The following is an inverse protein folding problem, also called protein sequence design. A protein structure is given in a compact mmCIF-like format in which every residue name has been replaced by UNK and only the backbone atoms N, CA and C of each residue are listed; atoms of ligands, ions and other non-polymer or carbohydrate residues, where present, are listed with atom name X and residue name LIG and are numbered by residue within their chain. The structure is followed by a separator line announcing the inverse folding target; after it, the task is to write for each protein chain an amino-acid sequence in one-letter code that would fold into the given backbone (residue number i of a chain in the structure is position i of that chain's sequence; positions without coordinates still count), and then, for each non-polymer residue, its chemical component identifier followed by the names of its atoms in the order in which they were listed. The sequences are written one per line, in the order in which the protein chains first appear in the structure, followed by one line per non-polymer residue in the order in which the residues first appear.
data_IF_959664467480
#
_entry.id   IF_959664467480
#
_cell.length_a   1.000
_cell.length_b   1.000
_cell.length_c   1.000
_cell.angle_alpha   90.00
_cell.angle_beta   90.00
_cell.angle_gamma   90.00
#
_symmetry.space_group_name_H-M   'P 1'
#
loop_
_entity.id
_entity.type
_entity.pdbx_description
1 polymer ?
#
# COMPACT_ATOMS: atom_id res chain seq x y z
N UNK A 1 -58.90 15.77 6.29
CA UNK A 1 -58.41 14.54 5.16
C UNK A 1 -59.04 15.19 3.15
N UNK A 2 -57.93 15.19 2.41
CA UNK A 2 -57.94 15.52 1.14
C UNK A 2 -57.79 14.40 0.57
N UNK A 3 -58.95 13.66 0.09
CA UNK A 3 -58.38 12.34 -0.46
C UNK A 3 -58.49 12.89 -2.16
N UNK A 4 -57.22 12.71 -2.73
CA UNK A 4 -57.12 12.57 -3.72
C UNK A 4 -57.87 11.44 -4.88
N UNK A 5 -58.72 11.96 -6.06
CA UNK A 5 -59.31 10.77 -6.36
C UNK A 5 -58.93 10.51 -7.49
N UNK A 6 -57.87 9.54 -7.57
CA UNK A 6 -56.65 8.86 -8.65
C UNK A 6 -57.32 8.56 -9.74
N UNK A 7 -58.94 7.94 -10.05
CA UNK A 7 -59.64 7.84 -11.05
C UNK A 7 -59.60 8.99 -12.09
N UNK A 8 -59.80 10.09 -11.60
CA UNK A 8 -59.66 11.37 -12.01
C UNK A 8 -58.48 12.15 -12.68
N UNK A 9 -57.30 11.64 -11.67
CA UNK A 9 -56.05 11.71 -12.76
C UNK A 9 -55.53 10.70 -13.89
N UNK A 10 -56.87 9.70 -14.31
CA UNK A 10 -56.72 8.86 -15.61
C UNK A 10 -57.40 9.59 -16.68
N UNK A 11 -58.21 10.71 -16.82
CA UNK A 11 -58.84 11.17 -17.62
C UNK A 11 -57.74 12.72 -18.35
N UNK A 12 -57.51 12.20 -19.61
CA UNK A 12 -56.39 13.10 -20.03
C UNK A 12 -57.02 14.66 -20.28
N UNK A 13 -57.85 14.68 -20.15
CA UNK A 13 -58.91 16.09 -20.55
C UNK A 13 -58.83 16.71 -18.70
N UNK A 14 -58.51 15.94 -17.52
CA UNK A 14 -58.70 16.43 -16.33
C UNK A 14 -57.55 17.67 -16.34
N UNK A 15 -58.19 19.14 -15.92
CA UNK A 15 -57.98 20.21 -15.33
C UNK A 15 -57.42 20.53 -14.11
N UNK A 16 -57.30 19.55 -13.34
CA UNK A 16 -57.19 19.55 -11.53
C UNK A 16 -58.40 20.31 -10.85
N UNK A 17 -59.15 20.00 -11.28
CA UNK A 17 -60.80 21.10 -10.89
C UNK A 17 -60.76 19.86 -9.76
N UNK A 18 -60.99 20.81 -8.59
CA UNK A 18 -61.32 19.70 -7.08
C UNK A 18 -59.80 19.51 -6.40
N UNK A 19 -58.27 19.84 -6.85
CA UNK A 19 -57.50 19.31 -5.82
C UNK A 19 -57.09 20.98 -5.50
N UNK A 20 -57.00 21.50 -4.22
CA UNK A 20 -56.10 22.44 -3.59
C UNK A 20 -55.02 22.24 -3.22
N UNK A 21 -54.29 22.56 -4.40
CA UNK A 21 -52.50 22.51 -3.87
C UNK A 21 -52.57 23.56 -2.46
N UNK A 22 -51.79 22.32 -1.38
CA UNK A 22 -51.26 23.17 -0.43
C UNK A 22 -50.81 24.58 -1.03
N UNK A 23 -51.11 25.71 -0.10
CA UNK A 23 -50.67 27.06 -0.77
C UNK A 23 -48.85 27.15 -0.21
N UNK A 24 -48.62 26.25 1.15
CA UNK A 24 -47.14 26.30 1.67
C UNK A 24 -46.23 25.68 -0.12
N UNK A 25 -46.86 25.32 -1.32
CA UNK A 25 -46.04 24.43 -2.25
C UNK A 25 -46.06 25.67 -3.31
N UNK A 26 -46.88 26.57 -3.65
CA UNK A 26 -46.90 27.24 -4.23
C UNK A 26 -45.60 27.77 -4.92
N UNK A 27 -44.78 28.45 -4.05
CA UNK A 27 -43.75 28.91 -4.21
C UNK A 27 -42.48 27.97 -4.32
N UNK A 28 -43.18 26.83 -4.77
CA UNK A 28 -41.84 25.82 -4.93
C UNK A 28 -41.55 25.08 -4.09
N UNK A 29 -40.57 24.15 -3.92
CA UNK A 29 -40.59 22.88 -2.85
C UNK A 29 -39.95 23.80 -1.44
N UNK A 30 -41.13 23.72 -0.60
CA UNK A 30 -40.77 24.61 1.03
C UNK A 30 -40.06 25.45 0.93
N UNK A 31 -41.04 26.82 1.45
CA UNK A 31 -39.80 28.25 1.86
C UNK A 31 -38.49 27.84 2.82
N UNK A 32 -37.82 28.54 2.55
CA UNK A 32 -36.26 28.51 3.37
C UNK A 32 -36.98 28.11 5.20
N UNK A 33 -37.27 28.78 5.42
CA UNK A 33 -37.88 28.85 6.73
C UNK A 33 -38.16 27.67 7.27
N UNK A 34 -38.40 26.74 6.53
CA UNK A 34 -38.07 25.53 7.19
C UNK A 34 -37.38 24.49 7.19
N UNK A 35 -35.86 24.82 6.32
CA UNK A 35 -34.67 24.43 6.06
C UNK A 35 -33.76 25.19 7.30
N UNK A 36 -33.85 23.88 8.43
CA UNK A 36 -32.06 24.37 8.62
C UNK A 36 -31.02 24.34 8.08
N UNK A 37 -30.25 25.24 7.85
CA UNK A 37 -29.12 25.25 7.17
C UNK A 37 -28.22 24.37 7.67
N UNK A 38 -28.15 23.27 7.82
CA UNK A 38 -27.53 21.52 8.48
C UNK A 38 -26.57 21.57 8.27
N UNK A 39 -26.25 22.06 6.86
CA UNK A 39 -24.29 22.02 5.94
C UNK A 39 -23.59 22.74 6.76
N UNK A 40 -23.64 23.85 7.95
CA UNK A 40 -22.67 24.79 8.49
C UNK A 40 -22.29 23.98 9.49
N UNK A 41 -23.13 23.34 10.30
CA UNK A 41 -22.36 22.63 11.30
C UNK A 41 -21.87 21.59 10.81
N UNK A 42 -22.18 20.42 9.55
CA UNK A 42 -21.76 19.54 9.10
C UNK A 42 -20.37 19.36 8.43
N UNK A 43 -20.11 21.29 7.80
CA UNK A 43 -18.74 21.29 7.61
C UNK A 43 -18.12 21.86 8.47
N UNK A 44 -18.36 22.46 9.42
CA UNK A 44 -17.33 22.58 10.67
C UNK A 44 -16.69 21.21 11.46
N UNK A 45 -17.67 20.15 11.59
CA UNK A 45 -17.75 18.78 12.02
C UNK A 45 -16.00 17.93 10.96
N UNK A 46 -16.54 18.38 9.70
CA UNK A 46 -15.79 17.45 8.87
C UNK A 46 -14.66 18.52 8.39
N UNK A 47 -14.10 19.58 9.07
CA UNK A 47 -12.87 20.41 8.62
C UNK A 47 -12.29 19.90 10.20
N UNK A 48 -12.51 19.74 11.49
CA UNK A 48 -12.08 19.18 12.31
C UNK A 48 -11.81 18.18 12.36
N UNK A 49 -12.37 17.07 11.62
CA UNK A 49 -12.28 15.29 11.41
C UNK A 49 -11.03 16.02 10.33
N UNK A 50 -10.81 16.47 9.19
CA UNK A 50 -9.51 16.54 8.33
C UNK A 50 -8.19 17.47 9.36
N UNK A 51 -8.68 17.95 9.71
CA UNK A 51 -7.43 18.29 10.84
C UNK A 51 -7.02 17.20 11.83
N UNK A 52 -7.57 16.67 12.34
CA UNK A 52 -6.98 15.56 13.57
C UNK A 52 -6.66 14.61 12.33
N UNK A 53 -6.94 14.39 11.67
CA UNK A 53 -6.36 13.22 10.40
C UNK A 53 -5.19 13.64 10.32
N UNK A 54 -4.83 14.99 9.80
CA UNK A 54 -3.73 15.50 9.26
C UNK A 54 -2.65 15.26 10.40
N UNK A 55 -3.39 15.55 12.01
CA UNK A 55 -2.39 15.74 13.10
C UNK A 55 -1.49 14.53 13.19
N UNK A 56 -2.90 13.42 13.44
CA UNK A 56 -2.50 12.04 13.30
C UNK A 56 -1.82 11.51 12.31
N UNK A 57 -1.32 12.02 11.08
CA UNK A 57 -1.09 11.50 10.14
C UNK A 57 0.65 12.02 10.10
N UNK A 58 0.96 13.13 10.73
CA UNK A 58 2.41 14.08 11.26
C UNK A 58 3.09 13.49 12.21
N UNK A 59 2.01 12.72 13.55
CA UNK A 59 2.49 12.34 14.22
C UNK A 59 2.99 11.31 14.72
N UNK A 60 2.46 10.19 13.01
CA UNK A 60 2.71 9.11 12.52
C UNK A 60 4.00 8.89 12.13
N UNK A 61 4.07 9.96 10.92
CA UNK A 61 5.46 10.01 10.56
C UNK A 61 6.32 10.26 11.15
N UNK A 62 6.60 11.35 12.02
CA UNK A 62 7.47 11.81 13.17
C UNK A 62 7.96 10.59 13.95
N UNK A 63 7.25 10.10 14.51
CA UNK A 63 6.81 8.85 15.72
C UNK A 63 7.39 7.13 15.49
N UNK A 64 6.64 7.26 14.07
CA UNK A 64 6.51 5.96 13.36
C UNK A 64 7.86 4.92 12.86
N UNK A 65 8.95 5.89 12.61
CA UNK A 65 10.09 5.64 11.99
C UNK A 65 8.94 4.78 10.58
N UNK A 66 8.53 5.71 9.86
CA UNK A 66 8.59 5.05 8.28
C UNK A 66 8.89 4.12 7.67
N UNK A 67 10.62 4.72 7.81
CA UNK A 67 11.40 3.53 7.18
C UNK A 67 12.09 2.25 7.43
N UNK A 68 11.35 1.81 8.93
CA UNK A 68 11.23 0.61 9.56
C UNK A 68 10.45 0.05 8.25
N UNK A 69 9.23 0.27 8.01
CA UNK A 69 8.41 0.00 7.12
C UNK A 69 8.77 -0.68 5.79
N UNK A 70 9.76 0.04 4.83
CA UNK A 70 9.88 -0.21 4.01
C UNK A 70 11.42 -0.71 3.81
N UNK A 71 12.03 -0.99 5.13
CA UNK A 71 13.20 -2.11 5.32
C UNK A 71 12.24 -3.95 4.79
N UNK A 72 13.49 -4.37 4.05
CA UNK A 72 13.37 -6.21 4.12
C UNK A 72 13.79 -6.65 5.20
N UNK A 73 12.77 -7.75 5.28
CA UNK A 73 13.12 -8.72 6.64
C UNK A 73 14.08 -9.70 5.93
N UNK A 74 14.51 -10.42 6.93
CA UNK A 74 15.41 -11.39 6.89
C UNK A 74 14.97 -12.56 7.43
N UNK A 75 15.66 -13.57 6.67
CA UNK A 75 14.46 -15.09 7.01
C UNK A 75 14.47 -15.69 8.32
N UNK A 76 14.98 -14.86 9.74
CA UNK A 76 14.81 -15.56 10.55
C UNK A 76 13.88 -13.91 11.34
N UNK A 77 13.47 -13.22 10.19
CA UNK A 77 12.26 -11.70 11.11
C UNK A 77 13.09 -10.67 11.40
N UNK A 78 14.47 -10.87 11.39
CA UNK A 78 15.39 -9.47 11.27
C UNK A 78 14.62 -7.94 10.03
N UNK A 79 14.60 -6.96 10.57
CA UNK A 79 14.50 -6.15 9.68
C UNK A 79 16.12 -5.26 10.03
N UNK A 80 16.40 -5.69 8.63
CA UNK A 80 17.35 -5.26 7.64
C UNK A 80 17.66 -3.70 8.28
N UNK A 81 18.85 -3.31 9.07
CA UNK A 81 19.08 -1.46 9.48
C UNK A 81 18.17 -1.44 10.35
N UNK A 82 17.58 -2.24 10.86
CA UNK A 82 16.86 -1.77 12.63
C UNK A 82 16.88 -2.90 14.00
N UNK A 83 16.88 -4.10 13.49
CA UNK A 83 17.02 -4.75 14.64
C UNK A 83 18.29 -5.24 15.01
N UNK A 84 18.54 -5.60 16.51
CA UNK A 84 19.98 -5.89 17.15
C UNK A 84 20.48 -7.10 16.27
N UNK A 85 22.29 -6.33 16.02
CA UNK A 85 22.77 -7.42 15.22
C UNK A 85 22.76 -7.22 13.41
N UNK A 86 21.68 -5.76 12.33
CA UNK A 86 21.63 -6.29 11.24
C UNK A 86 21.42 -4.60 11.01
N UNK A 87 21.88 -3.96 11.91
CA UNK A 87 21.70 -2.20 12.24
C UNK A 87 22.43 -1.71 10.92
N UNK A 88 23.81 -2.27 10.94
CA UNK A 88 24.56 -1.68 9.77
C UNK A 88 24.66 -2.80 8.36
N UNK A 89 23.26 -3.29 8.37
CA UNK A 89 22.82 -4.14 6.84
C UNK A 89 21.49 -3.67 6.62
N UNK A 90 21.76 -2.60 6.07
CA UNK A 90 19.91 -1.72 5.47
C UNK A 90 19.27 -2.58 4.24
N UNK A 91 20.02 -3.45 3.60
CA UNK A 91 19.94 -3.59 2.13
C UNK A 91 19.20 -5.11 1.97
N UNK A 92 18.08 -5.64 1.66
CA UNK A 92 18.07 -6.86 1.46
C UNK A 92 18.59 -7.66 -0.01
N UNK A 93 19.23 -8.94 0.24
CA UNK A 93 19.51 -9.27 -0.80
C UNK A 93 19.11 -11.08 -0.65
N UNK A 94 19.00 -11.45 -1.85
CA UNK A 94 18.62 -13.36 -2.04
C UNK A 94 19.68 -13.78 -2.45
N UNK A 95 20.46 -14.86 -1.46
CA UNK A 95 21.54 -15.69 -1.56
C UNK A 95 21.34 -16.41 -2.92
N UNK A 96 20.18 -17.20 -3.00
CA UNK A 96 19.86 -17.94 -3.48
C UNK A 96 18.03 -18.12 -4.42
N UNK A 97 18.04 -17.91 -5.64
CA UNK A 97 17.04 -18.13 -6.21
C UNK A 97 17.01 -19.52 -7.46
N UNK A 98 17.67 -20.04 -6.75
CA UNK A 98 17.48 -21.66 -7.63
C UNK A 98 15.77 -22.39 -7.65
N UNK A 99 14.78 -21.91 -6.66
CA UNK A 99 13.63 -22.53 -6.09
C UNK A 99 13.14 -21.26 -5.38
N UNK A 100 11.64 -21.36 -5.51
CA UNK A 100 10.94 -20.67 -4.89
C UNK A 100 10.99 -21.12 -3.56
N UNK A 101 10.92 -22.13 -3.02
CA UNK A 101 11.37 -22.60 -1.93
C UNK A 101 12.87 -22.37 -0.65
N UNK A 102 13.94 -22.58 -1.72
CA UNK A 102 14.77 -21.70 -1.35
C UNK A 102 14.80 -20.62 -1.00
N UNK A 103 14.61 -19.52 -2.28
CA UNK A 103 14.27 -18.05 -1.99
C UNK A 103 13.91 -17.75 -0.71
N UNK A 104 12.36 -17.92 -0.26
CA UNK A 104 12.09 -17.99 1.19
C UNK A 104 12.74 -18.34 1.91
N UNK A 105 14.14 -19.02 2.37
CA UNK A 105 14.79 -19.53 3.29
C UNK A 105 16.20 -18.58 3.18
N UNK A 106 16.26 -18.06 1.87
CA UNK A 106 17.83 -17.57 1.94
C UNK A 106 18.26 -16.26 1.59
N UNK A 107 17.09 -15.47 2.03
CA UNK A 107 16.97 -13.87 1.83
C UNK A 107 17.85 -13.27 3.12
N UNK A 108 18.91 -12.69 2.78
CA UNK A 108 20.26 -11.73 4.08
C UNK A 108 19.68 -10.52 3.81
N UNK A 109 19.90 -9.86 4.65
CA UNK A 109 20.66 -8.72 4.79
C UNK A 109 22.43 -8.19 4.15
N UNK A 110 22.45 -7.09 3.75
CA UNK A 110 23.87 -7.00 3.13
C UNK A 110 24.42 -5.41 3.98
N UNK A 111 25.44 -4.90 3.51
CA UNK A 111 26.15 -4.23 3.81
C UNK A 111 26.63 -3.27 2.82
N UNK A 112 26.68 -1.95 2.45
CA UNK A 112 27.32 -1.33 1.41
C UNK A 112 26.65 -1.57 -0.02
N UNK A 113 27.04 -1.79 -0.82
CA UNK A 113 26.67 -2.04 -2.46
C UNK A 113 26.46 -3.20 -2.58
N UNK A 114 24.79 -3.45 -3.54
CA UNK A 114 24.51 -4.57 -3.96
C UNK A 114 25.07 -5.67 -4.86
N UNK A 115 25.30 -6.73 -4.79
CA UNK A 115 26.39 -7.83 -5.03
C UNK A 115 26.49 -7.36 -5.97
N UNK A 116 27.48 -8.32 -6.81
CA UNK A 116 27.97 -8.06 -8.33
C UNK A 116 28.40 -9.60 -9.10
N UNK A 117 28.02 -10.36 -10.03
CA UNK A 117 28.49 -11.47 -10.20
C UNK A 117 29.75 -11.80 -10.12
N UNK A 118 30.68 -10.60 -9.75
CA UNK A 118 32.48 -11.00 -9.43
C UNK A 118 32.65 -11.71 -8.24
N UNK A 119 33.05 -12.70 -8.32
CA UNK A 119 33.65 -13.57 -7.70
C UNK A 119 34.71 -13.33 -6.47
N UNK A 120 35.51 -12.00 -7.16
CA UNK A 120 36.15 -11.44 -6.60
C UNK A 120 36.06 -10.51 -5.59
N UNK A 121 34.72 -9.95 -5.26
CA UNK A 121 33.92 -8.74 -4.21
C UNK A 121 33.17 -10.08 -3.08
N UNK A 122 33.93 -9.52 -2.15
CA UNK A 122 33.42 -10.36 -0.91
C UNK A 122 32.08 -9.67 -0.50
N UNK A 123 30.81 -10.49 -0.19
CA UNK A 123 29.89 -10.12 0.63
C UNK A 123 29.90 -9.68 1.71
N UNK A 124 29.75 -8.74 2.34
CA UNK A 124 29.19 -8.75 3.94
C UNK A 124 28.08 -8.97 4.15
N UNK A 125 27.60 -9.62 4.70
CA UNK A 125 26.01 -9.85 5.27
C UNK A 125 26.37 -10.43 6.41
N UNK A 126 24.75 -10.54 7.12
CA UNK A 126 24.28 -11.53 8.00
C UNK A 126 23.77 -12.67 7.60
N UNK A 127 24.39 -13.72 8.41
CA UNK A 127 24.07 -15.06 7.92
C UNK A 127 22.24 -15.20 8.25
N UNK A 128 21.19 -16.00 7.81
CA UNK A 128 19.67 -15.53 8.06
C UNK A 128 19.36 -17.17 7.40
N UNK A 129 18.95 -17.53 8.03
CA UNK A 129 17.58 -19.24 7.71
C UNK A 129 19.11 -19.83 7.16
N UNK A 130 18.95 -20.52 5.77
CA UNK A 130 19.58 -21.80 5.49
C UNK A 130 20.99 -21.09 4.91
N UNK A 131 20.91 -19.84 5.19
CA UNK A 131 22.74 -19.24 4.29
C UNK A 131 23.55 -19.76 5.61
N UNK A 132 24.74 -19.99 5.83
CA UNK A 132 25.49 -20.12 6.51
C UNK A 132 26.95 -19.28 6.10
N UNK A 133 27.10 -19.00 4.97
CA UNK A 133 28.34 -18.11 4.37
C UNK A 133 27.13 -17.62 3.10
N UNK A 134 27.32 -16.26 3.25
CA UNK A 134 26.93 -15.70 1.87
C UNK A 134 28.03 -15.85 0.91
N UNK A 135 29.35 -16.26 1.39
CA UNK A 135 30.21 -16.35 -0.38
C UNK A 135 30.13 -18.10 -0.22
N UNK A 136 29.60 -18.60 0.35
CA UNK A 136 29.79 -20.13 -0.40
C UNK A 136 29.15 -20.47 -1.81
N UNK A 137 30.28 -20.89 -2.65
CA UNK A 137 30.13 -21.05 -3.91
C UNK A 137 29.33 -21.89 -4.27
N UNK A 138 28.46 -22.79 -3.22
CA UNK A 138 27.30 -23.17 -3.80
C UNK A 138 26.33 -22.25 -4.11
N UNK A 139 26.34 -21.41 -3.72
CA UNK A 139 25.12 -20.28 -4.18
C UNK A 139 25.91 -19.54 -6.01
N UNK A 140 24.51 -19.53 -6.54
CA UNK A 140 24.99 -18.59 -7.75
C UNK A 140 25.01 -17.03 -7.62
N UNK A 141 26.07 -16.64 -7.79
CA UNK A 141 25.93 -14.87 -7.67
C UNK A 141 24.97 -14.91 -9.04
N UNK A 142 24.81 -13.78 -9.18
CA UNK A 142 23.91 -13.37 -10.45
C UNK A 142 24.47 -11.18 -10.07
N UNK A 143 24.29 -10.58 -11.30
CA UNK A 143 24.42 -9.17 -10.74
C UNK A 143 22.98 -8.48 -10.20
N UNK A 144 22.85 -7.78 -9.16
CA UNK A 144 21.93 -7.28 -8.61
C UNK A 144 21.74 -5.30 -8.40
N UNK A 145 20.87 -4.56 -8.51
CA UNK A 145 20.66 -3.62 -8.74
C UNK A 145 19.79 -3.48 -7.96
N UNK A 146 20.34 -1.99 -6.77
CA UNK A 146 19.49 -1.45 -5.50
C UNK A 146 18.40 -0.90 -6.37
N UNK A 147 17.16 -1.51 -5.34
CA UNK A 147 15.63 -0.78 -5.78
C UNK A 147 15.36 -0.15 -4.39
N UNK A 148 15.14 1.08 -4.47
CA UNK A 148 14.65 1.65 -3.19
C UNK A 148 15.53 2.48 -2.12
N UNK A 149 16.87 1.90 -2.37
CA UNK A 149 18.03 1.87 -1.63
C UNK A 149 18.07 0.90 -0.54
N UNK A 150 17.13 -0.16 -0.54
CA UNK A 150 16.73 -1.27 0.46
C UNK A 150 16.66 -2.62 0.10
N UNK A 151 16.65 -2.89 -1.10
CA UNK A 151 16.08 -3.68 -1.91
C UNK A 151 17.46 -4.21 -3.18
N UNK A 152 17.91 -5.67 -2.90
CA UNK A 152 19.00 -5.55 -3.91
C UNK A 152 18.42 -7.03 -4.95
N UNK A 153 17.83 -6.48 -6.08
CA UNK A 153 16.96 -7.20 -7.04
C UNK A 153 17.83 -8.09 -8.32
N UNK A 154 17.49 -8.65 -8.61
CA UNK A 154 17.78 -9.52 -9.75
C UNK A 154 18.00 -8.63 -11.09
N UNK A 155 18.61 -8.48 -11.97
CA UNK A 155 18.94 -7.71 -13.43
C UNK A 155 18.55 -9.22 -14.18
N UNK A 156 17.30 -9.39 -14.87
CA UNK A 156 16.81 -10.49 -15.14
C UNK A 156 17.44 -10.31 -16.88
N UNK A 157 18.00 -9.49 -17.49
CA UNK A 157 18.40 -9.60 -18.53
C UNK A 157 19.94 -10.18 -18.41
N UNK A 158 20.35 -10.01 -17.31
CA UNK A 158 21.59 -10.52 -16.73
C UNK A 158 21.62 -11.76 -16.28
N UNK A 159 20.53 -12.54 -15.85
CA UNK A 159 20.47 -13.29 -15.22
C UNK A 159 20.98 -14.86 -16.06
N UNK A 160 21.62 -15.98 -15.90
CA UNK A 160 21.61 -17.16 -16.68
C UNK A 160 20.13 -17.42 -16.79
N UNK A 161 20.17 -18.68 -17.97
CA UNK A 161 18.53 -19.15 -18.48
C UNK A 161 18.06 -19.87 -17.33
N UNK A 162 18.63 -20.28 -16.73
CA UNK A 162 18.50 -21.45 -15.83
C UNK A 162 17.33 -20.57 -14.39
N UNK A 163 17.79 -19.31 -14.08
CA UNK A 163 17.51 -18.64 -13.23
C UNK A 163 16.42 -17.71 -13.82
N UNK A 164 16.47 -17.67 -15.07
CA UNK A 164 15.35 -16.65 -15.58
C UNK A 164 14.26 -16.95 -15.71
N UNK A 165 14.04 -18.25 -16.11
CA UNK A 165 12.91 -19.18 -15.88
C UNK A 165 12.36 -19.36 -14.65
N UNK A 166 13.00 -19.17 -13.17
CA UNK A 166 12.39 -19.41 -12.24
C UNK A 166 11.97 -18.10 -11.57
N UNK A 167 12.67 -16.84 -12.10
CA UNK A 167 12.56 -15.63 -11.48
C UNK A 167 11.40 -15.18 -11.88
N UNK A 168 10.78 -15.50 -13.12
CA UNK A 168 9.22 -15.62 -13.75
C UNK A 168 8.38 -15.92 -12.82
N UNK A 169 8.67 -17.17 -12.67
CA UNK A 169 7.32 -18.03 -11.64
C UNK A 169 7.83 -17.14 -10.11
N UNK A 170 8.66 -16.38 -9.50
CA UNK A 170 8.65 -15.88 -8.22
C UNK A 170 7.65 -14.80 -8.41
N UNK A 171 7.83 -14.05 -9.81
CA UNK A 171 7.31 -12.94 -9.54
C UNK A 171 5.53 -12.86 -9.92
N UNK A 172 4.97 -13.80 -10.42
CA UNK A 172 3.79 -14.19 -10.65
C UNK A 172 3.17 -14.90 -9.58
#
# INVERSE_FOLDING_TARGET
ENSIDFKKLQDKDYKGEGYEVDKELDDGPLSDDRRSCTDIVFYGIFIVFLVAMGAIAVYGYIAGNPWKFLSGVDANGRFCGYSDGVGNYPKLYFADLSSTDTVKNTYVCVKGDCPTDDASKSIDCVVAGHVTDCNDPAYTRYKSKSYIGRYCLPIKDELPDNLKAQYDDLID
#
